data_IF_474165306104
#
_entry.id   IF_474165306104
#
_cell.length_a   1.000
_cell.length_b   1.000
_cell.length_c   1.000
_cell.angle_alpha   90.00
_cell.angle_beta   90.00
_cell.angle_gamma   90.00
#
_symmetry.space_group_name_H-M   'P 1'
#
loop_
_entity.id
_entity.type
_entity.pdbx_description
1 polymer ?
#
# COMPACT_ATOMS: atom_id res chain seq x y z
N UNK A 1 -36.55 -28.37 30.90
CA UNK A 1 -36.63 -27.76 29.76
C UNK A 1 -37.31 -28.55 28.21
N UNK A 2 -38.67 -27.36 27.92
CA UNK A 2 -39.13 -27.98 26.46
C UNK A 2 -38.07 -28.11 25.72
N UNK A 3 -38.55 -29.01 24.57
CA UNK A 3 -37.64 -30.19 23.54
C UNK A 3 -37.59 -28.19 22.56
N UNK A 4 -38.34 -26.92 22.28
CA UNK A 4 -38.41 -26.43 21.65
C UNK A 4 -37.22 -25.02 22.49
N UNK A 5 -37.02 -25.54 23.86
CA UNK A 5 -35.87 -24.40 24.33
C UNK A 5 -34.58 -25.10 24.43
N UNK A 6 -34.99 -26.49 24.01
CA UNK A 6 -33.52 -26.62 23.56
C UNK A 6 -33.35 -26.67 22.32
N UNK A 7 -33.93 -26.57 21.09
CA UNK A 7 -33.54 -26.38 20.06
C UNK A 7 -33.25 -24.76 19.60
N UNK A 8 -34.31 -23.98 20.20
CA UNK A 8 -33.72 -22.60 20.18
C UNK A 8 -32.14 -22.78 20.36
N UNK A 9 -31.78 -22.94 22.08
CA UNK A 9 -30.65 -22.90 22.56
C UNK A 9 -29.65 -23.18 21.15
N UNK A 10 -29.85 -24.78 20.40
CA UNK A 10 -28.67 -25.06 19.30
C UNK A 10 -28.74 -23.72 18.45
N UNK A 11 -30.05 -23.35 17.95
CA UNK A 11 -29.98 -22.53 16.70
C UNK A 11 -29.03 -21.30 17.16
N UNK A 12 -29.69 -20.01 18.40
CA UNK A 12 -28.61 -19.74 19.06
C UNK A 12 -27.04 -19.67 19.14
N UNK A 13 -26.94 -20.95 19.85
CA UNK A 13 -25.26 -21.43 19.64
C UNK A 13 -24.42 -21.45 18.25
N UNK A 14 -25.42 -21.78 17.32
CA UNK A 14 -24.68 -21.79 15.72
C UNK A 14 -24.90 -20.23 15.11
N UNK A 15 -25.76 -19.68 15.74
CA UNK A 15 -25.74 -18.07 14.73
C UNK A 15 -24.35 -17.55 15.61
N UNK A 16 -24.20 -16.81 16.94
CA UNK A 16 -22.87 -16.73 17.71
C UNK A 16 -21.43 -17.07 16.85
N UNK A 17 -21.69 -18.51 16.62
CA UNK A 17 -20.55 -19.39 15.94
C UNK A 17 -20.03 -18.52 14.73
N UNK A 18 -21.32 -18.98 13.89
CA UNK A 18 -20.88 -18.01 12.51
C UNK A 18 -20.63 -16.71 12.73
N UNK A 19 -21.37 -16.04 13.34
CA UNK A 19 -21.46 -14.71 13.75
C UNK A 19 -19.36 -14.39 14.14
N UNK A 20 -19.17 -15.18 14.80
CA UNK A 20 -17.77 -15.19 15.10
C UNK A 20 -16.88 -14.96 14.13
N UNK A 21 -17.09 -16.16 13.34
CA UNK A 21 -16.55 -16.68 12.08
C UNK A 21 -16.10 -15.46 11.03
N UNK A 22 -17.81 -15.19 10.93
CA UNK A 22 -17.57 -13.74 10.10
C UNK A 22 -16.82 -12.82 10.21
N UNK A 23 -16.76 -12.37 11.73
CA UNK A 23 -16.01 -11.07 12.24
C UNK A 23 -14.14 -11.68 12.17
N UNK A 24 -13.86 -12.80 12.28
CA UNK A 24 -12.68 -13.31 11.53
C UNK A 24 -12.38 -13.14 9.90
N UNK A 25 -13.33 -13.88 9.23
CA UNK A 25 -12.94 -13.09 8.00
C UNK A 25 -13.13 -12.15 7.87
N UNK A 26 -13.94 -11.08 7.77
CA UNK A 26 -14.04 -9.64 7.62
C UNK A 26 -12.45 -8.71 8.12
N UNK A 27 -12.00 -9.27 9.80
CA UNK A 27 -10.61 -9.01 10.29
C UNK A 27 -9.58 -9.19 9.42
N UNK A 28 -9.25 -10.82 8.40
CA UNK A 28 -8.14 -10.96 7.16
C UNK A 28 -8.94 -10.73 6.06
N UNK A 29 -9.74 -10.04 5.95
CA UNK A 29 -9.95 -9.00 4.65
C UNK A 29 -9.52 -7.57 4.59
N UNK A 30 -9.94 -7.18 5.73
CA UNK A 30 -9.11 -6.06 6.23
C UNK A 30 -8.02 -6.35 6.24
N UNK A 31 -7.17 -6.84 6.78
CA UNK A 31 -5.90 -7.40 6.93
C UNK A 31 -5.32 -7.20 5.47
N UNK A 32 -5.40 -8.37 4.91
CA UNK A 32 -4.86 -8.27 3.19
C UNK A 32 -4.92 -7.07 2.76
N UNK A 33 -6.34 -6.03 2.47
CA UNK A 33 -6.63 -5.10 2.02
C UNK A 33 -5.23 -4.08 2.68
N UNK A 34 -5.07 -3.79 3.72
CA UNK A 34 -4.17 -3.44 4.10
C UNK A 34 -2.79 -3.74 3.71
N UNK A 35 -1.88 -5.18 4.06
CA UNK A 35 -1.00 -5.23 3.21
C UNK A 35 -0.89 -5.02 1.40
N UNK A 36 -2.19 -5.32 0.65
CA UNK A 36 -2.36 -4.60 -0.49
C UNK A 36 -1.94 -3.25 -0.80
N UNK A 37 -2.73 -2.62 -0.41
CA UNK A 37 -2.23 -1.03 -0.03
C UNK A 37 -1.31 -0.90 0.35
N UNK A 38 -0.29 -1.34 2.04
CA UNK A 38 0.85 -0.95 2.11
C UNK A 38 1.78 -1.35 0.78
N UNK A 39 1.84 -2.29 0.32
CA UNK A 39 2.46 -3.20 -0.93
C UNK A 39 2.52 -1.99 -2.32
N UNK A 40 1.53 -1.05 -2.43
CA UNK A 40 1.10 0.04 -3.50
C UNK A 40 2.10 0.80 -3.36
N UNK A 41 1.63 1.28 -2.17
CA UNK A 41 2.32 2.87 -1.79
C UNK A 41 4.25 2.46 -1.72
N UNK A 42 4.73 1.50 -1.24
CA UNK A 42 5.66 0.96 -1.40
C UNK A 42 6.33 1.13 -2.91
N UNK A 43 5.65 -0.03 -3.37
CA UNK A 43 6.32 -0.09 -4.86
C UNK A 43 6.18 1.01 -5.86
N UNK A 44 4.90 2.31 -5.74
CA UNK A 44 4.99 3.52 -6.11
C UNK A 44 5.51 4.74 -5.87
N UNK A 45 5.94 4.34 -4.39
CA UNK A 45 7.03 5.30 -3.68
C UNK A 45 8.58 5.67 -3.96
N UNK A 46 8.82 3.89 -4.14
CA UNK A 46 10.09 3.81 -4.73
C UNK A 46 10.70 4.01 -6.19
N UNK A 47 9.24 3.58 -7.15
CA UNK A 47 9.33 4.10 -8.71
C UNK A 47 9.08 5.67 -9.00
N UNK A 48 8.61 6.32 -7.93
CA UNK A 48 8.51 7.89 -7.67
C UNK A 48 9.86 8.60 -7.38
N UNK A 49 10.53 8.15 -6.31
CA UNK A 49 11.69 8.52 -6.14
C UNK A 49 13.06 8.40 -6.97
N UNK A 50 13.04 6.86 -8.00
CA UNK A 50 13.88 6.75 -9.30
C UNK A 50 13.24 7.85 -10.34
N UNK A 51 12.07 7.86 -10.10
CA UNK A 51 11.82 8.81 -11.66
C UNK A 51 12.39 10.35 -11.39
N UNK A 52 12.14 10.67 -9.83
CA UNK A 52 12.64 12.13 -9.51
C UNK A 52 13.79 11.98 -9.49
N UNK A 53 15.10 11.19 -9.18
CA UNK A 53 16.38 11.19 -9.37
C UNK A 53 16.71 11.59 -10.92
N UNK A 54 16.24 11.39 -11.78
CA UNK A 54 16.80 11.32 -13.25
C UNK A 54 15.94 12.89 -13.49
N UNK A 55 15.49 13.29 -12.78
CA UNK A 55 14.72 14.96 -13.24
C UNK A 55 15.91 15.74 -12.95
N UNK A 56 16.06 16.72 -13.90
CA UNK A 56 17.01 18.07 -13.40
C UNK A 56 16.71 18.56 -12.06
N UNK A 57 17.53 19.01 -11.57
CA UNK A 57 17.71 19.44 -10.05
C UNK A 57 15.83 20.41 -9.56
N UNK A 58 16.44 21.52 -10.58
CA UNK A 58 15.14 22.25 -10.15
C UNK A 58 13.45 21.84 -10.54
N UNK A 59 13.51 20.75 -11.17
CA UNK A 59 12.20 20.13 -11.88
C UNK A 59 11.79 19.19 -10.38
N UNK A 60 12.90 18.54 -10.15
CA UNK A 60 13.21 17.79 -8.42
C UNK A 60 12.74 18.37 -7.52
N UNK A 61 13.32 19.68 -6.68
CA UNK A 61 12.74 20.74 -6.42
C UNK A 61 11.62 21.07 -6.22
N UNK A 62 10.96 21.21 -7.12
CA UNK A 62 10.02 22.05 -7.78
C UNK A 62 8.64 21.08 -7.06
N UNK A 63 8.85 19.58 -7.61
CA UNK A 63 8.10 18.81 -7.22
C UNK A 63 7.61 17.85 -6.31
N UNK A 64 8.98 17.61 -5.40
CA UNK A 64 9.21 17.29 -4.17
C UNK A 64 8.61 18.27 -3.01
N UNK A 65 8.98 19.42 -3.24
CA UNK A 65 8.20 20.60 -2.84
C UNK A 65 6.69 20.46 -2.47
N UNK A 66 6.75 20.02 -3.70
CA UNK A 66 4.70 19.79 -3.79
C UNK A 66 4.12 18.85 -3.54
N UNK A 67 5.03 17.72 -3.29
CA UNK A 67 4.61 16.10 -2.66
C UNK A 67 4.91 16.46 -1.27
N UNK A 68 5.60 17.05 -0.59
CA UNK A 68 5.93 17.36 0.90
C UNK A 68 4.75 18.66 1.48
N UNK A 69 4.51 19.39 0.90
CA UNK A 69 3.44 20.04 0.85
C UNK A 69 2.01 19.62 1.90
N UNK A 70 1.71 18.74 0.85
CA UNK A 70 0.33 17.59 1.15
C UNK A 70 0.67 16.59 2.34
N UNK A 71 1.72 16.57 2.95
CA UNK A 71 2.08 15.78 3.83
C UNK A 71 1.64 16.02 5.28
N UNK A 72 1.05 15.32 6.21
CA UNK A 72 0.88 15.88 7.79
C UNK A 72 2.05 16.43 8.05
N UNK A 73 2.03 16.91 9.60
CA UNK A 73 3.17 17.57 10.33
C UNK A 73 3.75 16.63 10.87
N UNK A 74 3.45 15.77 11.40
CA UNK A 74 4.14 14.13 11.45
C UNK A 74 5.08 13.65 10.37
N UNK A 75 4.72 13.51 9.39
CA UNK A 75 4.91 12.58 8.04
C UNK A 75 5.96 13.77 7.64
N UNK A 76 5.84 14.84 7.53
CA UNK A 76 7.17 15.89 7.59
C UNK A 76 8.29 15.83 8.49
N UNK A 77 8.42 14.88 9.59
CA UNK A 77 9.24 15.46 10.51
C UNK A 77 10.02 14.11 10.39
N UNK A 78 9.26 12.54 9.95
CA UNK A 78 9.19 11.62 9.30
C UNK A 78 10.61 11.71 7.97
N UNK A 79 9.59 12.17 7.64
CA UNK A 79 10.88 12.70 6.14
C UNK A 79 10.92 14.65 5.80
N UNK A 80 11.69 14.56 6.00
CA UNK A 80 12.07 15.97 5.91
C UNK A 80 12.56 16.15 4.69
N UNK A 81 12.35 17.45 3.75
CA UNK A 81 11.99 17.86 2.48
C UNK A 81 13.89 17.72 2.23
N UNK A 82 14.80 18.60 2.68
CA UNK A 82 15.83 19.34 3.11
C UNK A 82 16.26 17.99 2.97
N UNK A 83 16.67 17.06 3.64
CA UNK A 83 17.39 15.55 3.42
C UNK A 83 16.90 14.73 2.48
N UNK A 84 15.85 14.35 2.08
CA UNK A 84 15.24 13.96 1.07
C UNK A 84 16.19 14.47 -0.33
N UNK A 85 15.75 15.33 -0.42
CA UNK A 85 16.87 16.45 -1.29
C UNK A 85 18.04 15.81 -1.79
N UNK A 86 18.98 16.19 -0.53
CA UNK A 86 20.16 15.69 -0.59
C UNK A 86 19.95 14.31 -0.98
N UNK A 87 19.58 13.48 -0.28
CA UNK A 87 19.69 11.75 -0.50
C UNK A 87 19.98 12.01 -2.32
N UNK A 88 18.17 12.26 -2.92
CA UNK A 88 18.16 12.21 -4.06
C UNK A 88 18.87 13.09 -5.25
N UNK A 89 19.75 13.83 -4.50
CA UNK A 89 20.88 14.54 -5.44
C UNK A 89 22.34 13.72 -5.11
N UNK A 90 22.04 13.24 -4.25
CA UNK A 90 23.42 12.32 -3.85
C UNK A 90 23.75 10.79 -4.51
N UNK A 91 22.21 10.40 -4.84
CA UNK A 91 21.73 9.29 -5.60
C UNK A 91 22.74 9.62 -7.12
N UNK A 92 23.94 8.62 -7.08
CA UNK A 92 23.95 8.04 -8.52
C UNK A 92 23.52 7.65 -9.05
N UNK A 93 22.83 8.26 -10.85
CA UNK A 93 22.35 7.33 -11.78
C UNK A 93 23.07 5.91 -11.80
N UNK A 94 22.71 4.98 -10.62
CA UNK A 94 23.65 3.68 -11.52
C UNK A 94 22.78 3.02 -12.69
N UNK A 95 23.47 2.62 -13.54
CA UNK A 95 22.95 2.54 -14.97
C UNK A 95 22.18 0.58 -14.64
N UNK A 96 21.11 0.35 -14.16
CA UNK A 96 20.23 -0.88 -14.45
C UNK A 96 19.06 -0.20 -14.12
N UNK A 97 19.09 0.34 -15.37
CA UNK A 97 17.16 -0.26 -16.03
C UNK A 97 16.85 -1.48 -16.53
N UNK A 98 16.57 -2.33 -15.46
CA UNK A 98 15.94 -3.57 -15.80
C UNK A 98 15.51 -3.63 -17.16
N UNK A 99 16.10 -3.84 -17.79
CA UNK A 99 16.08 -4.30 -19.97
C UNK A 99 14.61 -4.17 -20.29
N UNK A 100 13.98 -3.65 -20.39
CA UNK A 100 12.46 -3.42 -20.82
C UNK A 100 12.59 -5.23 -21.66
N UNK A 101 12.42 -6.05 -20.80
CA UNK A 101 11.92 -7.39 -21.49
C UNK A 101 10.68 -6.87 -22.21
N UNK A 102 10.84 -7.76 -23.41
CA UNK A 102 9.55 -7.50 -24.60
C UNK A 102 8.05 -7.34 -23.93
N UNK A 103 7.14 -6.70 -24.43
CA UNK A 103 6.04 -6.61 -24.06
C UNK A 103 5.17 -7.98 -24.01
N UNK A 104 4.78 -8.85 -22.64
CA UNK A 104 4.24 -9.61 -22.51
C UNK A 104 3.32 -10.01 -23.60
N UNK A 105 3.13 -10.71 -24.41
CA UNK A 105 2.25 -11.17 -25.30
C UNK A 105 0.74 -10.93 -25.02
N UNK A 106 0.04 -9.76 -25.53
CA UNK A 106 -1.38 -9.69 -25.15
C UNK A 106 -2.29 -11.13 -24.70
N UNK A 107 -2.67 -11.46 -23.54
CA UNK A 107 -3.46 -12.19 -22.96
C UNK A 107 -4.79 -12.53 -24.28
N UNK A 108 -4.71 -13.33 -25.22
CA UNK A 108 -6.44 -13.44 -25.66
C UNK A 108 -7.49 -13.21 -24.53
N UNK A 109 -8.41 -12.82 -24.20
CA UNK A 109 -9.67 -12.28 -23.91
C UNK A 109 -10.78 -12.43 -24.39
N UNK A 110 -11.11 -13.55 -24.82
CA UNK A 110 -12.23 -13.93 -25.44
C UNK A 110 -13.61 -13.45 -24.93
#
# INVERSE_FOLDING_TARGET
>A
MSSIETQIAQVQKRIDQERARLKDLRARDGAQKRKRDTRRKIIFGYAFLEWLAARPADERRRLLTAVHAGLKDRERQDFPLDVTLKELAEADPSPETPERHDPTPCLPFE
#
